data_IF_544734220143
#
_entry.id   IF_544734220143
#
_cell.length_a   1.000
_cell.length_b   1.000
_cell.length_c   1.000
_cell.angle_alpha   90.00
_cell.angle_beta   90.00
_cell.angle_gamma   90.00
#
_symmetry.space_group_name_H-M   'P 1'
#
loop_
_entity.id
_entity.type
_entity.pdbx_description
1 polymer ?
#
# COMPACT_ATOMS: atom_id res chain seq x y z
N UNK A 1 -29.98 12.61 -3.51
CA UNK A 1 -28.95 12.44 -4.79
C UNK A 1 -29.42 13.17 -5.88
N UNK A 2 -28.41 14.27 -6.76
CA UNK A 2 -29.22 14.27 -7.98
C UNK A 2 -27.90 14.19 -8.99
N UNK A 3 -28.14 13.52 -9.83
CA UNK A 3 -27.62 12.65 -10.64
C UNK A 3 -26.75 14.12 -12.26
N UNK A 4 -27.69 15.34 -11.88
CA UNK A 4 -27.09 16.09 -13.29
C UNK A 4 -25.97 16.83 -12.49
N UNK A 5 -25.71 16.90 -11.20
CA UNK A 5 -24.42 17.79 -10.58
C UNK A 5 -23.58 16.51 -9.69
N UNK A 6 -23.99 15.41 -9.82
CA UNK A 6 -23.09 14.49 -8.96
C UNK A 6 -23.00 14.46 -7.42
N UNK A 7 -23.99 14.84 -6.95
CA UNK A 7 -23.96 15.26 -5.71
C UNK A 7 -25.08 15.43 -4.99
N UNK A 8 -25.03 15.06 -2.96
CA UNK A 8 -26.16 14.89 -2.53
C UNK A 8 -26.88 15.87 -2.37
N UNK A 9 -28.40 16.28 -2.71
CA UNK A 9 -29.41 17.07 -2.21
C UNK A 9 -28.90 17.91 -0.63
N UNK A 10 -28.76 16.77 0.25
CA UNK A 10 -28.74 16.76 1.49
C UNK A 10 -27.57 16.77 2.33
N UNK A 11 -27.18 17.39 3.31
CA UNK A 11 -25.85 17.48 3.92
C UNK A 11 -25.54 15.58 4.27
N UNK A 12 -24.03 15.21 3.71
CA UNK A 12 -24.12 14.11 4.39
C UNK A 12 -24.00 13.98 5.65
N UNK A 13 -24.52 12.41 6.66
CA UNK A 13 -24.71 12.56 8.11
C UNK A 13 -22.86 12.44 8.74
N UNK A 14 -22.11 12.28 7.98
CA UNK A 14 -20.96 12.21 8.58
C UNK A 14 -20.19 13.37 8.87
N UNK A 15 -20.74 14.60 8.46
CA UNK A 15 -20.31 16.07 8.49
C UNK A 15 -18.74 16.06 8.04
N UNK A 16 -18.27 16.97 9.15
CA UNK A 16 -16.91 17.67 8.55
C UNK A 16 -15.94 16.61 8.94
N UNK A 17 -15.96 15.25 9.43
CA UNK A 17 -15.31 14.26 8.57
C UNK A 17 -15.34 13.82 7.19
N UNK A 18 -15.80 14.17 6.73
CA UNK A 18 -16.50 13.88 4.94
C UNK A 18 -15.32 14.60 4.47
N UNK A 19 -14.72 15.50 4.83
CA UNK A 19 -13.80 16.52 3.92
C UNK A 19 -14.55 17.87 4.07
N UNK A 20 -13.85 19.01 3.02
CA UNK A 20 -14.46 20.22 3.15
C UNK A 20 -15.80 19.93 2.16
N UNK A 21 -16.16 19.50 1.54
CA UNK A 21 -17.20 19.30 0.68
C UNK A 21 -18.27 18.02 1.02
N UNK A 22 -19.63 18.95 2.20
CA UNK A 22 -20.46 18.13 2.89
C UNK A 22 -21.29 17.85 1.95
N UNK A 23 -20.85 17.28 0.80
CA UNK A 23 -22.71 17.46 -0.49
C UNK A 23 -21.60 16.27 -1.46
N UNK A 24 -20.26 16.25 -1.55
CA UNK A 24 -19.68 15.26 -2.47
C UNK A 24 -20.08 13.97 -2.46
N UNK A 25 -20.81 13.70 -3.85
CA UNK A 25 -20.80 12.12 -3.96
C UNK A 25 -19.50 10.85 -3.71
N UNK A 26 -19.28 9.94 -3.70
CA UNK A 26 -18.34 8.66 -3.02
C UNK A 26 -18.19 8.07 -4.77
N UNK A 27 -17.24 8.27 -5.41
CA UNK A 27 -17.12 8.22 -7.00
C UNK A 27 -17.65 7.01 -7.43
N UNK A 28 -17.38 5.28 -5.97
CA UNK A 28 -17.62 4.31 -6.21
C UNK A 28 -18.21 3.90 -4.94
N UNK A 29 -19.88 3.60 -4.64
CA UNK A 29 -20.16 3.27 -3.47
C UNK A 29 -20.24 1.20 -2.97
N UNK A 30 -19.53 0.94 -4.18
CA UNK A 30 -18.86 -0.55 -3.91
C UNK A 30 -17.45 -0.90 -3.82
N UNK A 31 -16.38 0.20 -3.38
CA UNK A 31 -15.33 -0.03 -2.86
C UNK A 31 -14.61 -1.09 -2.08
N UNK A 32 -15.48 -1.58 -1.75
CA UNK A 32 -15.30 -2.40 -0.46
C UNK A 32 -14.83 -4.09 -0.88
N UNK A 33 -15.26 -4.37 -2.36
CA UNK A 33 -14.20 -5.63 -3.07
C UNK A 33 -14.12 -5.07 -4.42
N UNK A 34 -12.54 -5.50 -4.28
CA UNK A 34 -11.53 -5.00 -5.73
C UNK A 34 -12.13 -6.40 -6.69
N UNK A 35 -12.78 -5.81 -7.91
CA UNK A 35 -13.74 -6.19 -8.54
C UNK A 35 -12.39 -7.36 -9.57
N UNK A 36 -11.29 -6.89 -9.44
CA UNK A 36 -10.25 -6.94 -10.32
C UNK A 36 -9.40 -8.24 -9.78
N UNK A 37 -9.18 -8.45 -8.45
CA UNK A 37 -8.18 -9.13 -7.54
C UNK A 37 -7.00 -8.75 -7.35
N UNK A 38 -6.54 -7.26 -7.75
CA UNK A 38 -5.46 -6.63 -7.68
C UNK A 38 -4.83 -5.85 -6.15
N UNK A 39 -3.80 -6.45 -5.46
CA UNK A 39 -3.87 -6.27 -4.41
C UNK A 39 -4.48 -7.28 -3.41
N UNK A 40 -4.32 -8.09 -2.70
CA UNK A 40 -5.07 -8.65 -1.78
C UNK A 40 -5.75 -8.37 -0.67
N UNK A 41 -5.12 -7.19 -0.16
CA UNK A 41 -6.02 -6.29 0.54
C UNK A 41 -5.06 -4.80 0.45
N UNK A 42 -6.07 -3.32 0.31
CA UNK A 42 -5.54 -2.42 -0.10
C UNK A 42 -5.81 -1.28 1.18
N UNK A 43 -5.22 -0.54 2.27
CA UNK A 43 -5.76 -0.37 3.25
C UNK A 43 -5.66 1.51 2.82
N UNK A 44 -4.91 1.99 2.10
CA UNK A 44 -4.85 2.92 1.66
C UNK A 44 -6.69 3.45 1.31
N UNK A 45 -6.83 4.49 2.10
CA UNK A 45 -8.43 5.29 1.33
C UNK A 45 -8.50 6.45 0.34
N UNK A 46 -9.05 5.77 -0.50
CA UNK A 46 -9.61 6.93 -1.59
C UNK A 46 -9.82 8.36 -1.80
N UNK A 47 -10.57 8.31 -0.26
CA UNK A 47 -11.48 9.90 0.12
C UNK A 47 -10.53 10.83 0.04
N UNK A 48 -8.83 10.87 0.49
CA UNK A 48 -7.99 11.66 0.84
C UNK A 48 -7.42 11.77 -0.42
N UNK A 49 -7.36 12.44 -1.27
CA UNK A 49 -6.61 13.22 -2.39
C UNK A 49 -4.91 13.26 -2.13
N UNK A 50 -4.53 12.32 -1.24
CA UNK A 50 -2.98 12.35 -1.10
C UNK A 50 -2.72 10.92 -1.10
N UNK A 51 -3.63 9.94 -1.02
CA UNK A 51 -3.51 8.62 -1.29
C UNK A 51 -4.05 7.79 -2.69
N UNK A 52 -4.79 8.68 -3.39
CA UNK A 52 -5.14 8.37 -4.80
C UNK A 52 -3.78 7.79 -5.53
N UNK A 53 -2.82 7.90 -5.60
CA UNK A 53 -1.45 7.57 -6.05
C UNK A 53 -0.96 6.23 -5.51
N UNK A 54 -1.21 6.09 -3.88
CA UNK A 54 -0.82 4.77 -3.36
C UNK A 54 -1.78 3.81 -3.56
N UNK A 55 -2.97 4.18 -3.32
CA UNK A 55 -4.43 3.30 -3.48
C UNK A 55 -4.33 2.25 -5.60
N UNK A 56 -4.15 4.00 -6.27
CA UNK A 56 -3.99 3.36 -7.93
C UNK A 56 -2.76 2.39 -7.80
N UNK A 57 -1.69 3.03 -7.41
CA UNK A 57 -0.59 1.69 -7.00
C UNK A 57 -0.90 0.29 -6.68
N UNK A 58 -1.11 0.21 -5.63
CA UNK A 58 -1.40 -1.20 -4.84
C UNK A 58 -2.57 -1.92 -5.97
N UNK A 59 -3.14 -1.34 -5.86
CA UNK A 59 -4.22 -1.75 -7.04
C UNK A 59 -3.62 -2.39 -8.75
N UNK A 60 -2.68 -1.95 -8.90
CA UNK A 60 -2.22 -2.32 -10.14
C UNK A 60 -0.66 -3.51 -9.73
N UNK A 61 -1.15 -3.89 -8.54
CA UNK A 61 -0.06 -4.88 -7.76
C UNK A 61 -0.55 -6.16 -7.78
N UNK A 62 0.06 -6.85 -8.88
CA UNK A 62 -0.51 -8.35 -8.99
C UNK A 62 0.94 -9.74 -9.22
N UNK A 63 1.26 -10.00 -7.74
CA UNK A 63 2.29 -10.87 -7.69
C UNK A 63 1.75 -12.52 -7.75
N UNK A 64 1.75 -13.03 -9.02
CA UNK A 64 1.20 -14.76 -8.63
C UNK A 64 1.73 -15.46 -7.75
N UNK A 65 0.71 -15.89 -6.96
CA UNK A 65 1.36 -16.77 -5.65
C UNK A 65 1.64 -15.75 -4.80
N UNK A 66 1.62 -14.67 -4.50
CA UNK A 66 2.22 -13.75 -3.49
C UNK A 66 0.78 -12.85 -2.53
N UNK A 67 0.62 -13.18 -1.24
CA UNK A 67 -0.50 -12.30 -1.27
C UNK A 67 -0.36 -10.83 -0.64
N UNK A 68 -0.45 -9.68 -1.54
CA UNK A 68 -0.20 -8.39 -1.67
C UNK A 68 -0.84 -7.52 -0.66
N UNK A 69 -0.21 -6.69 0.06
CA UNK A 69 -0.81 -5.76 1.19
C UNK A 69 -0.52 -4.46 0.80
N UNK A 70 -1.02 -3.26 0.50
CA UNK A 70 -0.67 -2.34 0.66
C UNK A 70 -1.61 -1.30 1.90
N UNK A 71 -0.61 -0.42 2.80
CA UNK A 71 -0.86 0.46 3.56
C UNK A 71 -0.07 1.40 4.24
N UNK A 72 -0.77 2.11 5.28
CA UNK A 72 0.02 3.27 5.74
C UNK A 72 1.16 2.60 6.55
N UNK A 73 1.97 2.19 6.75
CA UNK A 73 3.45 1.99 7.82
C UNK A 73 4.09 2.47 8.39
N UNK A 74 4.68 2.59 9.59
CA UNK A 74 5.91 3.40 10.56
C UNK A 74 6.28 1.63 10.81
N UNK A 75 7.62 2.47 11.03
CA UNK A 75 8.87 1.26 12.07
C UNK A 75 7.75 0.50 13.67
N UNK A 76 7.30 -0.40 13.11
CA UNK A 76 6.84 -1.25 14.19
C UNK A 76 5.11 -1.69 14.11
N UNK A 77 4.24 -0.83 13.40
CA UNK A 77 2.88 -0.75 12.79
C UNK A 77 2.56 -1.05 11.18
N UNK A 78 1.44 -1.42 10.73
CA UNK A 78 0.78 -1.59 9.89
C UNK A 78 -0.93 -0.20 10.13
N UNK A 79 -1.19 0.62 9.35
CA UNK A 79 -2.83 0.99 10.12
C UNK A 79 -3.79 0.22 9.09
N UNK A 80 -4.74 -0.30 10.00
CA UNK A 80 -5.98 -0.72 8.65
C UNK A 80 -7.08 0.47 7.98
N UNK A 81 -7.77 -0.15 7.58
CA UNK A 81 -8.62 0.96 6.57
C UNK A 81 -9.48 1.80 7.55
N UNK A 82 -9.14 2.34 8.42
CA UNK A 82 -9.64 3.30 9.33
C UNK A 82 -8.71 3.99 9.69
N UNK A 83 -7.51 3.94 9.47
CA UNK A 83 -6.30 4.57 9.94
C UNK A 83 -5.84 3.79 11.47
N UNK A 84 -6.39 3.16 11.94
CA UNK A 84 -5.87 2.32 13.39
C UNK A 84 -4.67 1.77 13.83
N UNK A 85 -4.45 1.70 14.47
CA UNK A 85 -3.02 1.10 14.43
C UNK A 85 -3.27 -0.78 14.29
N UNK A 86 -2.61 -1.67 14.03
CA UNK A 86 -3.08 -2.83 13.80
C UNK A 86 -1.88 -3.99 13.83
N UNK A 87 -1.59 -4.62 15.01
CA UNK A 87 -1.09 -5.50 15.67
C UNK A 87 -0.79 -6.38 14.04
N UNK A 88 0.81 -6.66 14.34
CA UNK A 88 0.86 -8.10 13.30
C UNK A 88 0.45 -9.46 13.50
N UNK A 89 -0.26 -9.89 14.57
CA UNK A 89 -1.23 -10.77 15.25
C UNK A 89 -2.69 -10.73 14.84
N UNK A 90 -2.74 -9.55 15.23
CA UNK A 90 -4.37 -9.21 14.28
C UNK A 90 -4.26 -9.11 12.96
N UNK A 91 -3.83 -8.49 12.11
CA UNK A 91 -3.25 -8.27 10.99
C UNK A 91 -2.99 -9.87 10.23
N UNK A 92 -2.63 -10.72 10.97
CA UNK A 92 -2.38 -12.69 10.69
C UNK A 92 -3.09 -13.16 10.89
N UNK A 93 -4.45 -12.65 11.35
CA UNK A 93 -5.67 -13.32 11.78
C UNK A 93 -6.70 -12.67 10.44
N UNK A 94 -6.76 -11.82 10.39
CA UNK A 94 -7.25 -11.57 8.97
C UNK A 94 -7.04 -11.99 7.73
N UNK A 95 -5.40 -11.83 7.81
CA UNK A 95 -4.99 -12.71 6.24
C UNK A 95 -5.48 -14.11 6.34
N UNK A 96 -5.56 -14.97 7.36
CA UNK A 96 -5.94 -15.99 7.21
C UNK A 96 -7.18 -16.68 6.72
N UNK A 97 -8.06 -15.60 7.36
CA UNK A 97 -9.45 -15.46 7.27
C UNK A 97 -9.85 -15.24 5.76
N UNK A 98 -9.29 -14.65 4.86
CA UNK A 98 -9.43 -14.53 3.73
C UNK A 98 -9.64 -15.54 2.75
N UNK A 99 -10.53 -15.72 2.35
CA UNK A 99 -10.27 -17.08 1.33
C UNK A 99 -9.34 -16.94 0.19
N UNK A 100 -8.68 -15.89 -0.48
CA UNK A 100 -7.63 -16.30 -0.75
C UNK A 100 -6.34 -16.52 -0.82
N UNK A 101 -6.13 -16.19 0.70
CA UNK A 101 -4.55 -16.74 1.50
C UNK A 101 -4.72 -18.72 1.61
N UNK A 102 -3.52 -18.77 1.27
CA UNK A 102 -3.49 -20.18 1.64
C UNK A 102 -2.25 -20.35 2.45
N UNK A 103 -2.05 -21.12 3.33
CA UNK A 103 -1.64 -21.23 5.08
C UNK A 103 -0.39 -21.40 4.07
N UNK A 104 0.59 -20.61 4.69
CA UNK A 104 2.37 -20.56 3.77
C UNK A 104 2.24 -20.25 3.16
N UNK A 105 1.62 -19.20 2.24
CA UNK A 105 1.45 -18.60 0.98
C UNK A 105 2.53 -16.90 1.64
N UNK A 106 3.59 -16.94 0.48
CA UNK A 106 3.99 -15.26 0.97
C UNK A 106 3.85 -14.20 0.79
N UNK A 107 3.55 -12.81 1.87
CA UNK A 107 3.00 -12.12 2.19
C UNK A 107 4.31 -11.09 1.60
N UNK A 108 3.67 -10.17 0.94
CA UNK A 108 4.37 -8.79 0.77
C UNK A 108 3.71 -7.64 0.94
N UNK A 109 3.96 -6.65 1.84
CA UNK A 109 3.83 -5.54 1.91
C UNK A 109 4.03 -4.56 1.48
N UNK A 110 3.54 -3.64 0.98
CA UNK A 110 3.56 -2.21 0.08
C UNK A 110 3.38 -0.93 1.19
N UNK A 111 4.11 -0.98 2.11
CA UNK A 111 3.82 -0.13 3.37
C UNK A 111 5.67 0.52 3.60
N UNK A 112 5.22 2.04 4.07
CA UNK A 112 6.54 2.61 4.39
C UNK A 112 7.15 1.99 5.87
N UNK A 113 8.63 1.46 5.34
CA UNK A 113 9.47 0.83 7.00
C UNK A 113 8.73 -0.33 7.11
N UNK A 114 8.08 -1.06 6.49
CA UNK A 114 7.91 -2.19 7.07
C UNK A 114 8.78 -3.49 7.25
N UNK A 115 10.13 -3.16 7.16
CA UNK A 115 11.38 -4.09 7.54
C UNK A 115 12.05 -3.14 8.12
N UNK A 116 12.13 -1.92 8.61
CA UNK A 116 13.25 -1.42 8.56
C UNK A 116 14.04 -1.50 10.17
N UNK A 117 13.19 -1.99 11.28
CA UNK A 117 13.73 -2.57 12.22
C UNK A 117 14.11 -4.35 12.10
N UNK A 118 14.62 -4.77 11.33
CA UNK A 118 15.30 -6.11 10.87
C UNK A 118 13.91 -7.28 11.51
N UNK A 119 14.55 -7.87 12.77
CA UNK A 119 13.65 -8.91 13.66
C UNK A 119 12.81 -8.42 14.95
N UNK A 120 12.52 -7.36 14.57
CA UNK A 120 12.06 -6.58 15.50
C UNK A 120 10.43 -5.85 14.77
N UNK A 121 10.97 -5.53 13.63
CA UNK A 121 10.05 -4.87 12.42
C UNK A 121 8.93 -5.97 12.44
N UNK A 122 7.66 -4.80 11.94
CA UNK A 122 6.21 -5.21 11.43
C UNK A 122 6.11 -6.86 10.58
N UNK A 123 7.36 -6.66 9.61
CA UNK A 123 7.70 -7.55 8.84
C UNK A 123 7.74 -9.12 9.52
N UNK A 124 9.43 -8.94 9.89
CA UNK A 124 9.55 -10.18 10.78
C UNK A 124 8.18 -10.54 12.19
N UNK A 125 7.58 -9.54 12.42
CA UNK A 125 6.33 -10.45 13.43
C UNK A 125 5.36 -11.23 12.65
N UNK A 126 4.81 -9.77 11.44
CA UNK A 126 4.32 -10.86 10.51
C UNK A 126 4.69 -12.21 10.20
N UNK A 127 5.73 -12.81 9.66
CA UNK A 127 6.19 -13.47 9.39
C UNK A 127 6.18 -14.42 10.64
N UNK A 128 6.44 -14.22 11.61
CA UNK A 128 6.38 -15.21 12.82
C UNK A 128 4.92 -15.36 13.12
N UNK A 129 4.33 -14.21 13.05
CA UNK A 129 2.48 -14.75 13.28
C UNK A 129 2.32 -16.04 12.41
N UNK A 130 2.26 -15.71 10.62
CA UNK A 130 1.95 -16.09 9.40
C UNK A 130 2.57 -17.71 9.67
N UNK A 131 3.69 -17.75 10.37
CA UNK A 131 4.72 -18.59 9.51
C UNK A 131 4.94 -19.20 7.96
N UNK A 132 4.87 -17.49 7.60
CA UNK A 132 5.17 -17.58 6.08
C UNK A 132 6.50 -16.75 6.08
N UNK A 133 6.48 -16.61 4.54
CA UNK A 133 7.64 -15.56 4.20
C UNK A 133 7.07 -14.21 4.24
N UNK A 134 7.69 -12.99 4.96
CA UNK A 134 6.62 -11.93 4.42
C UNK A 134 7.97 -11.03 4.15
N UNK A 135 7.83 -10.07 2.78
CA UNK A 135 8.50 -9.35 2.50
C UNK A 135 7.82 -7.82 2.39
N UNK A 136 9.07 -6.57 3.11
CA UNK A 136 8.40 -5.40 3.23
C UNK A 136 9.92 -4.48 3.24
N UNK A 137 9.71 -3.07 2.93
CA UNK A 137 10.37 -2.10 2.70
C UNK A 137 11.36 -1.74 3.69
N UNK A 138 12.99 -1.46 3.64
CA UNK A 138 13.31 -1.09 5.15
C UNK A 138 13.69 0.43 4.95
N UNK A 139 12.87 0.85 4.41
CA UNK A 139 12.90 2.34 4.38
C UNK A 139 11.37 3.14 3.43
N UNK A 140 11.04 3.81 3.32
CA UNK A 140 9.64 4.40 2.58
C UNK A 140 9.32 3.86 1.54
N UNK A 141 8.34 3.40 1.13
CA UNK A 141 8.06 2.83 -0.07
C UNK A 141 7.17 3.99 -0.98
N UNK A 142 7.94 4.69 -1.62
CA UNK A 142 7.48 6.20 -2.45
C UNK A 142 6.59 5.58 -3.74
N UNK A 143 5.62 6.52 -4.19
CA UNK A 143 4.68 6.12 -5.45
C UNK A 143 4.87 7.83 -5.82
N UNK A 144 4.83 7.78 -6.91
CA UNK A 144 5.18 8.90 -7.90
C UNK A 144 4.20 8.48 -9.31
N UNK A 145 3.42 10.18 -9.75
CA UNK A 145 3.17 10.00 -11.27
C UNK A 145 3.17 11.54 -11.48
N UNK A 146 2.96 11.83 -12.74
CA UNK A 146 2.63 13.19 -13.53
C UNK A 146 1.48 13.56 -13.43
N UNK A 147 1.11 14.80 -13.51
CA UNK A 147 0.26 15.72 -13.52
C UNK A 147 -0.03 16.66 -14.87
N UNK A 148 -1.67 16.83 -15.24
CA UNK A 148 -1.76 17.56 -16.47
C UNK A 148 -2.65 18.39 -15.92
N UNK A 149 -3.14 19.90 -15.85
CA UNK A 149 -3.47 20.43 -15.21
C UNK A 149 -4.18 20.03 -14.00
N UNK A 150 -3.71 19.27 -12.78
CA UNK A 150 -4.36 18.62 -12.14
C UNK A 150 -5.09 17.65 -12.17
N UNK A 151 -4.72 16.99 -13.15
CA UNK A 151 -5.04 15.53 -13.54
C UNK A 151 -4.37 14.18 -13.65
N UNK A 152 -4.47 13.51 -12.44
CA UNK A 152 -3.50 12.40 -12.77
C UNK A 152 -2.96 11.42 -13.57
N UNK A 153 -1.91 11.94 -13.84
CA UNK A 153 -1.76 10.68 -15.08
C UNK A 153 -0.99 9.38 -14.87
N UNK A 154 -2.01 8.34 -14.72
CA UNK A 154 -1.95 7.34 -14.29
C UNK A 154 -1.06 6.19 -15.18
N UNK A 155 -0.81 6.50 -16.14
CA UNK A 155 0.10 5.75 -17.26
C UNK A 155 1.65 5.62 -16.78
N UNK A 156 1.78 7.11 -16.42
CA UNK A 156 3.01 7.53 -15.68
C UNK A 156 3.88 6.97 -14.31
N UNK A 157 2.51 6.20 -13.26
CA UNK A 157 2.73 5.91 -11.83
C UNK A 157 4.14 4.96 -12.13
N UNK A 158 4.58 5.58 -11.03
CA UNK A 158 5.76 4.50 -10.57
C UNK A 158 5.96 4.52 -9.12
N UNK A 159 6.62 3.76 -8.47
CA UNK A 159 6.90 3.13 -7.39
C UNK A 159 8.60 2.95 -6.84
N UNK A 160 9.22 3.08 -5.82
CA UNK A 160 10.40 2.21 -5.33
C UNK A 160 11.17 3.04 -3.67
N UNK A 161 12.11 2.44 -3.55
CA UNK A 161 12.16 2.61 -2.08
C UNK A 161 13.54 3.60 -2.04
N UNK A 162 12.85 4.21 -0.99
CA UNK A 162 13.67 5.52 -0.72
C UNK A 162 13.54 6.50 0.40
N UNK A 163 14.35 6.94 1.66
CA UNK A 163 14.04 7.40 2.39
C UNK A 163 14.42 9.22 2.33
N UNK A 164 15.02 9.31 0.57
CA UNK A 164 15.28 10.69 0.41
C UNK A 164 14.10 10.86 -0.86
N UNK A 165 13.18 11.18 -1.18
CA UNK A 165 12.46 12.07 -2.32
C UNK A 165 12.94 12.63 -2.71
N UNK A 166 13.99 13.88 -2.34
CA UNK A 166 14.86 14.55 -3.40
C UNK A 166 15.89 13.40 -4.35
N UNK A 167 15.65 12.05 -4.08
CA UNK A 167 16.89 11.24 -5.13
C UNK A 167 15.91 10.85 -6.10
N UNK A 168 14.25 11.17 -6.18
CA UNK A 168 13.43 10.79 -7.23
C UNK A 168 14.00 11.94 -8.38
N UNK A 169 14.23 11.37 -9.71
CA UNK A 169 14.27 11.91 -10.91
C UNK A 169 12.70 11.81 -11.29
N UNK A 170 11.65 12.03 -11.32
CA UNK A 170 10.48 11.73 -12.24
C UNK A 170 10.56 11.86 -13.79
N UNK A 171 11.40 13.30 -14.12
CA UNK A 171 11.81 13.13 -15.70
C UNK A 171 12.42 11.43 -16.21
N UNK A 172 13.15 10.86 -15.38
CA UNK A 172 14.29 10.22 -16.00
C UNK A 172 12.91 8.86 -14.86
N UNK A 173 12.14 8.82 -14.16
CA UNK A 173 11.60 7.70 -13.15
C UNK A 173 12.99 6.75 -12.75
N UNK A 174 13.63 7.32 -11.95
CA UNK A 174 14.78 6.87 -11.44
C UNK A 174 14.76 7.38 -9.98
N UNK A 175 15.42 6.44 -9.19
CA UNK A 175 15.85 6.95 -7.98
C UNK A 175 17.70 6.66 -8.00
N UNK A 176 18.10 7.65 -7.40
CA UNK A 176 19.86 8.02 -7.36
C UNK A 176 19.82 6.34 -6.36
N UNK A 177 20.83 5.40 -6.79
CA UNK A 177 21.19 4.70 -6.77
C UNK A 177 21.71 4.40 -5.44
N UNK A 178 22.58 5.61 -4.74
CA UNK A 178 23.01 5.96 -3.47
C UNK A 178 21.96 5.89 -2.73
N UNK A 179 20.69 6.18 -3.12
CA UNK A 179 19.44 6.47 -2.17
C UNK A 179 18.85 5.40 -2.20
N UNK A 180 18.92 4.07 -2.41
CA UNK A 180 18.01 3.04 -2.44
C UNK A 180 17.86 2.36 -1.39
N UNK A 181 17.05 1.57 -1.03
CA UNK A 181 16.45 0.73 -0.13
C UNK A 181 16.02 -0.27 -0.50
N UNK A 182 15.77 -1.24 0.37
CA UNK A 182 16.10 -2.65 -0.28
C UNK A 182 14.66 -3.34 0.39
N UNK A 183 13.78 -3.75 -0.83
CA UNK A 183 12.82 -5.20 -0.21
C UNK A 183 13.72 -6.20 0.96
N UNK A 184 13.52 -6.36 1.98
CA UNK A 184 13.90 -7.05 3.06
C UNK A 184 12.90 -8.44 3.25
N UNK A 185 13.26 -9.87 2.94
CA UNK A 185 12.27 -10.99 3.04
C UNK A 185 12.58 -11.61 4.72
N UNK A 186 11.97 -11.80 5.24
CA UNK A 186 11.69 -13.02 6.57
C UNK A 186 11.02 -14.02 6.42
N UNK A 187 11.64 -14.73 6.72
CA UNK A 187 11.21 -16.49 7.13
C UNK A 187 10.54 -16.40 8.19
N UNK A 188 9.55 -17.90 8.46
CA UNK A 188 9.04 -18.06 9.45
C UNK A 188 9.24 -18.08 10.75
N UNK A 189 10.55 -17.98 10.76
CA UNK A 189 10.97 -17.57 11.93
C UNK A 189 11.37 -15.94 12.75
N UNK A 190 11.14 -15.12 11.64
CA UNK A 190 11.19 -13.93 11.68
C UNK A 190 12.46 -13.16 11.67
N UNK A 191 13.51 -13.95 11.06
CA UNK A 191 15.15 -13.74 10.59
C UNK A 191 14.97 -13.37 9.11
N UNK A 192 15.42 -12.20 8.81
CA UNK A 192 15.68 -12.34 7.36
C UNK A 192 16.68 -12.96 6.79
N UNK A 193 15.81 -13.26 5.37
CA UNK A 193 16.58 -14.52 4.97
C UNK A 193 16.81 -13.90 3.08
N UNK A 194 16.47 -13.01 2.79
CA UNK A 194 17.11 -11.72 1.86
C UNK A 194 16.82 -10.40 2.00
N UNK A 195 17.98 -9.83 1.32
CA UNK A 195 17.91 -8.42 1.04
C UNK A 195 17.76 -8.05 -0.55
N UNK A 196 17.33 -7.16 -0.88
CA UNK A 196 17.01 -7.43 -2.52
C UNK A 196 16.93 -6.12 -2.90
N UNK A 197 18.00 -5.11 -3.41
CA UNK A 197 18.05 -3.31 -4.13
C UNK A 197 16.37 -3.38 -4.35
N UNK A 198 15.84 -2.28 -3.87
CA UNK A 198 14.72 -2.04 -4.73
C UNK A 198 15.00 -1.13 -6.15
N UNK A 199 13.37 -0.55 -7.03
CA UNK A 199 14.32 -0.45 -8.26
C UNK A 199 12.90 0.45 -8.05
N UNK A 200 13.01 1.58 -9.16
CA UNK A 200 12.13 2.79 -9.57
C UNK A 200 11.18 1.89 -11.12
N UNK A 201 10.23 1.42 -10.75
CA UNK A 201 9.16 0.39 -11.78
C UNK A 201 7.83 0.86 -11.57
N UNK A 202 6.93 0.59 -13.07
CA UNK A 202 5.53 0.54 -12.65
C UNK A 202 5.42 -0.92 -11.31
N UNK A 203 3.97 0.03 -10.92
CA UNK A 203 3.60 -1.24 -9.72
C UNK A 203 3.19 -2.72 -10.34
N UNK A 204 2.48 -2.75 -11.69
CA UNK A 204 1.98 -3.46 -12.00
C UNK A 204 3.41 -4.54 -13.05
N UNK A 205 4.45 -4.33 -12.99
CA UNK A 205 6.01 -4.99 -13.18
C UNK A 205 6.47 -5.54 -12.60
N UNK A 206 6.11 -5.79 -10.79
CA UNK A 206 7.00 -6.12 -9.90
C UNK A 206 6.37 -7.35 -9.38
N UNK A 207 7.30 -7.98 -9.51
CA UNK A 207 7.53 -9.69 -9.45
C UNK A 207 8.43 -9.96 -8.55
#
# INVERSE_FOLDING_TARGET
YDPGQGRYITQDPIGLIGGWNLYSYPLNPIGYIDPYGLASMNFYDEGLHRNVALHAATDKINIPGVFTIGGHGYPGFITDENGIYETAEDLADRIRANPNYKKGMPVWLFSCGAAREGDKSFASNLAKALHAKVTGADTEWQVWMGWDDGIPLFDTLRTGLTDNPSAIDTNKNMISDSSIGHWITFGPSGKPISSVPGKAIKPGDIK
#
